data_IF_682210328346
#
_entry.id   IF_682210328346
#
_cell.length_a   1.000
_cell.length_b   1.000
_cell.length_c   1.000
_cell.angle_alpha   90.00
_cell.angle_beta   90.00
_cell.angle_gamma   90.00
#
_symmetry.space_group_name_H-M   'P 1'
#
loop_
_entity.id
_entity.type
_entity.pdbx_description
1 polymer ?
#
# COMPACT_ATOMS: atom_id res chain seq x y z
N UNK A 1 8.86 4.99 15.93
CA UNK A 1 6.96 5.12 16.03
C UNK A 1 6.54 4.29 16.54
N UNK A 2 6.82 4.38 18.02
CA UNK A 2 5.60 3.01 18.61
C UNK A 2 4.38 2.24 18.02
N UNK A 3 4.36 1.18 17.61
CA UNK A 3 3.34 0.58 17.17
C UNK A 3 2.34 0.66 17.90
N UNK A 4 2.40 0.45 19.39
CA UNK A 4 1.38 0.95 20.19
C UNK A 4 0.63 2.15 20.60
N UNK A 5 1.12 3.18 20.17
CA UNK A 5 0.81 4.65 20.06
C UNK A 5 -0.50 4.27 18.58
N UNK A 6 0.21 3.94 17.62
CA UNK A 6 -0.77 4.36 16.71
C UNK A 6 -1.97 3.14 16.88
N UNK A 7 -1.67 1.97 17.27
CA UNK A 7 -2.78 1.17 17.78
C UNK A 7 -3.95 1.60 18.96
N UNK A 8 -3.01 2.62 19.77
CA UNK A 8 -4.65 3.26 20.63
C UNK A 8 -4.89 4.66 20.10
N UNK A 9 -4.18 5.16 19.13
CA UNK A 9 -4.89 6.17 18.30
C UNK A 9 -6.11 5.78 17.63
N UNK A 10 -6.07 4.29 16.52
CA UNK A 10 -6.41 3.71 15.67
C UNK A 10 -8.27 3.38 16.58
N UNK A 11 -7.91 2.65 17.75
CA UNK A 11 -8.77 2.81 18.75
C UNK A 11 -9.79 3.61 19.22
N UNK A 12 -9.23 5.19 19.64
CA UNK A 12 -9.77 6.25 19.29
C UNK A 12 -10.64 6.76 18.69
N UNK A 13 -10.19 6.86 17.53
CA UNK A 13 -11.01 7.05 16.63
C UNK A 13 -12.03 6.32 15.97
N UNK A 14 -12.03 4.82 16.08
CA UNK A 14 -12.96 3.74 15.70
C UNK A 14 -14.07 4.35 16.85
N UNK A 15 -13.64 3.96 18.45
CA UNK A 15 -14.65 4.26 19.56
C UNK A 15 -15.20 6.15 19.12
N UNK A 16 -14.50 6.79 18.25
CA UNK A 16 -15.56 8.15 17.85
C UNK A 16 -16.80 7.83 17.15
N UNK A 17 -15.78 7.05 16.22
CA UNK A 17 -16.51 7.21 14.69
C UNK A 17 -17.60 5.79 15.12
N UNK A 18 -17.95 4.87 15.99
CA UNK A 18 -19.17 4.43 16.28
C UNK A 18 -19.79 4.82 17.21
N UNK A 19 -19.18 6.41 17.46
CA UNK A 19 -20.48 7.27 18.49
C UNK A 19 -21.09 7.82 17.46
N UNK A 20 -20.21 8.47 16.37
CA UNK A 20 -20.85 9.72 15.21
C UNK A 20 -21.07 9.14 14.46
N UNK A 21 -20.71 8.14 13.54
CA UNK A 21 -21.74 7.46 11.98
C UNK A 21 -21.46 6.04 12.83
N UNK A 22 -22.50 4.94 13.13
CA UNK A 22 -22.72 3.91 13.28
C UNK A 22 -22.39 2.67 11.94
N UNK A 23 -23.25 3.51 10.76
CA UNK A 23 -22.95 2.89 9.50
C UNK A 23 -21.62 2.89 8.60
N UNK A 24 -21.02 3.89 8.81
CA UNK A 24 -19.50 3.95 8.34
C UNK A 24 -18.82 3.30 9.22
N UNK A 25 -18.83 3.27 10.71
CA UNK A 25 -18.39 2.40 11.35
C UNK A 25 -18.37 0.72 11.33
N UNK A 26 -19.27 0.28 10.89
CA UNK A 26 -20.34 -1.19 9.92
C UNK A 26 -19.41 -1.46 8.80
N UNK A 27 -19.03 -0.50 7.67
CA UNK A 27 -18.52 -0.56 6.59
C UNK A 27 -16.89 -0.77 6.57
N UNK A 28 -16.83 -0.29 7.45
CA UNK A 28 -14.74 0.53 7.65
C UNK A 28 -14.69 -0.80 8.70
N UNK A 29 -15.41 -1.73 10.08
CA UNK A 29 -15.01 -2.82 10.29
C UNK A 29 -15.30 -4.44 9.66
N UNK A 30 -15.84 -4.22 8.33
CA UNK A 30 -16.34 -5.63 7.62
C UNK A 30 -15.37 -5.36 6.32
N UNK A 31 -14.51 -4.54 6.60
CA UNK A 31 -13.45 -4.62 4.94
C UNK A 31 -12.58 -5.49 6.01
N UNK A 32 -11.78 -6.27 5.45
CA UNK A 32 -10.85 -7.46 5.98
C UNK A 32 -9.65 -6.62 6.51
N UNK A 33 -8.78 -7.04 7.55
CA UNK A 33 -8.14 -6.14 8.01
C UNK A 33 -6.91 -6.44 6.76
N UNK A 34 -6.79 -5.54 6.04
CA UNK A 34 -5.32 -5.03 5.06
C UNK A 34 -4.03 -5.23 4.87
N UNK A 35 -3.86 -6.25 6.25
CA UNK A 35 -2.58 -7.06 6.25
C UNK A 35 -1.81 -8.03 5.87
N UNK A 36 -2.67 -8.80 5.30
CA UNK A 36 -2.34 -10.46 4.90
C UNK A 36 -1.26 -10.48 3.63
N UNK A 37 -2.16 -9.82 2.47
CA UNK A 37 -1.61 -9.67 1.15
C UNK A 37 -0.70 -8.69 0.87
N UNK A 38 0.38 -7.98 1.73
CA UNK A 38 0.68 -6.99 1.17
C UNK A 38 2.31 -7.44 0.29
N UNK A 39 2.87 -9.25 0.58
CA UNK A 39 3.60 -9.48 0.13
C UNK A 39 3.93 -10.01 -1.33
N UNK A 40 2.82 -10.89 -1.68
CA UNK A 40 2.59 -11.63 -3.00
C UNK A 40 2.20 -10.50 -4.38
N UNK A 41 1.28 -9.47 -3.79
CA UNK A 41 0.97 -8.29 -4.44
C UNK A 41 2.30 -7.00 -4.40
N UNK A 42 3.53 -7.49 -3.77
CA UNK A 42 4.52 -6.58 -4.44
C UNK A 42 5.66 -7.31 -4.78
N UNK A 43 5.71 -8.39 -4.73
CA UNK A 43 6.55 -9.02 -5.81
C UNK A 43 5.72 -9.04 -6.94
N UNK A 44 4.53 -9.49 -7.44
CA UNK A 44 3.85 -8.89 -8.72
C UNK A 44 4.07 -7.67 -9.34
N UNK A 45 4.42 -6.43 -7.95
CA UNK A 45 4.22 -5.20 -9.67
C UNK A 45 6.10 -4.90 -9.19
N UNK A 46 6.86 -5.47 -8.49
CA UNK A 46 8.10 -5.18 -8.80
C UNK A 46 8.75 -6.05 -9.42
N UNK A 47 8.04 -7.50 -9.94
CA UNK A 47 7.76 -8.50 -11.74
C UNK A 47 7.68 -7.43 -12.51
N UNK A 48 6.47 -7.14 -13.02
CA UNK A 48 5.64 -6.31 -13.33
C UNK A 48 6.20 -4.84 -14.00
N UNK A 49 6.85 -4.44 -12.91
CA UNK A 49 7.59 -3.07 -13.41
C UNK A 49 8.82 -3.38 -13.66
N UNK A 50 9.36 -4.52 -13.39
CA UNK A 50 10.75 -4.57 -14.27
C UNK A 50 10.81 -5.37 -15.95
N UNK A 51 9.54 -5.73 -15.56
CA UNK A 51 9.59 -6.39 -16.86
C UNK A 51 9.03 -5.62 -18.27
N UNK A 52 8.25 -4.31 -17.60
CA UNK A 52 7.85 -3.42 -18.54
C UNK A 52 8.70 -2.46 -18.89
N UNK A 53 9.83 -2.35 -17.91
CA UNK A 53 10.82 -1.53 -18.37
C UNK A 53 11.83 -2.16 -19.40
N UNK A 54 12.24 -3.36 -18.75
CA UNK A 54 13.04 -4.55 -19.97
C UNK A 54 12.27 -4.15 -21.82
N UNK A 55 10.92 -4.71 -21.58
CA UNK A 55 10.21 -4.57 -22.59
C UNK A 55 10.61 -2.84 -23.56
N UNK A 56 10.01 -2.08 -22.83
CA UNK A 56 10.27 -0.67 -22.92
C UNK A 56 11.63 -0.08 -23.86
N UNK A 57 12.61 -0.53 -22.91
CA UNK A 57 13.77 -0.66 -23.84
C UNK A 57 14.33 -1.10 -24.58
N UNK A 58 13.82 -2.91 -25.04
CA UNK A 58 13.70 -3.01 -26.44
C UNK A 58 13.20 -2.81 -27.61
N UNK A 59 11.77 -2.31 -27.19
CA UNK A 59 11.30 -1.35 -28.31
C UNK A 59 11.69 -0.37 -28.54
N UNK A 60 12.07 0.72 -27.83
CA UNK A 60 12.51 2.05 -27.91
C UNK A 60 11.35 2.88 -27.93
N UNK A 61 10.50 2.05 -27.06
CA UNK A 61 8.90 3.28 -26.61
C UNK A 61 9.29 3.46 -25.40
N UNK A 62 9.57 5.01 -25.36
CA UNK A 62 9.40 5.71 -24.25
C UNK A 62 8.49 5.85 -23.32
N UNK A 63 7.51 6.07 -23.86
CA UNK A 63 6.57 6.11 -23.00
C UNK A 63 5.70 4.86 -22.17
N UNK A 64 6.31 3.60 -22.69
CA UNK A 64 6.71 1.95 -21.91
C UNK A 64 7.52 1.96 -20.91
N UNK A 65 8.73 2.88 -21.22
CA UNK A 65 10.00 2.50 -19.98
C UNK A 65 9.37 4.01 -19.32
N UNK A 66 8.65 4.99 -19.27
CA UNK A 66 7.59 6.27 -18.02
C UNK A 66 7.17 5.54 -17.32
N UNK A 67 5.99 4.73 -18.00
CA UNK A 67 5.11 3.80 -17.47
C UNK A 67 5.99 2.96 -16.14
N UNK A 68 6.31 1.97 -16.69
CA UNK A 68 7.50 1.44 -16.21
C UNK A 68 8.18 2.20 -14.53
N UNK A 69 8.43 3.47 -14.80
CA UNK A 69 9.25 4.09 -14.07
C UNK A 69 8.37 4.61 -13.30
N UNK A 70 7.04 4.61 -12.90
CA UNK A 70 5.98 5.34 -12.80
C UNK A 70 5.14 4.20 -11.81
N UNK A 71 5.32 2.69 -11.75
CA UNK A 71 4.93 1.97 -11.68
C UNK A 71 6.16 1.42 -10.12
N UNK A 72 7.38 1.57 -10.99
CA UNK A 72 8.34 1.23 -9.82
C UNK A 72 8.33 2.53 -8.62
N UNK A 73 8.21 3.53 -9.02
CA UNK A 73 8.41 5.00 -8.06
C UNK A 73 6.69 4.45 -7.06
N UNK A 74 4.96 4.30 -7.61
CA UNK A 74 4.73 3.50 -6.89
C UNK A 74 4.67 2.27 -5.80
N UNK A 75 5.04 1.79 -6.10
CA UNK A 75 5.77 0.44 -5.96
C UNK A 75 7.08 0.94 -4.61
N UNK A 76 7.95 1.92 -4.63
CA UNK A 76 8.36 2.44 -3.22
C UNK A 76 8.21 3.19 -2.55
N UNK A 77 7.32 4.35 -3.28
CA UNK A 77 6.26 4.43 -2.26
C UNK A 77 5.82 3.69 -1.29
N UNK A 78 4.59 3.05 -1.90
CA UNK A 78 4.21 1.95 -0.97
C UNK A 78 5.11 0.87 -0.10
N UNK A 79 6.25 0.70 -0.64
CA UNK A 79 7.34 0.07 -0.07
C UNK A 79 7.73 0.78 1.31
N UNK A 80 8.04 2.12 1.13
CA UNK A 80 8.72 3.39 2.41
C UNK A 80 7.29 3.06 2.94
N UNK A 81 6.16 3.28 2.93
CA UNK A 81 4.99 3.68 3.83
C UNK A 81 4.67 1.99 4.50
N UNK A 82 5.25 1.32 4.02
CA UNK A 82 4.44 -0.24 4.58
C UNK A 82 6.04 -0.55 5.36
N UNK A 83 7.51 -0.56 5.14
CA UNK A 83 8.82 -0.59 5.74
C UNK A 83 8.28 0.45 7.11
N UNK A 84 7.61 1.24 7.09
CA UNK A 84 8.00 2.15 8.39
C UNK A 84 7.25 2.08 9.19
N UNK A 85 6.18 0.14 9.18
CA UNK A 85 5.71 -0.06 10.30
C UNK A 85 5.86 -1.29 10.54
N UNK A 86 7.36 -1.64 10.31
CA UNK A 86 7.79 -2.70 10.44
C UNK A 86 9.03 -2.65 11.29
N UNK A 87 9.25 -1.35 11.64
CA UNK A 87 11.18 -1.22 12.55
C UNK A 87 10.49 -0.49 13.59
N UNK A 88 9.27 -0.55 14.54
CA UNK A 88 8.78 -0.52 15.38
C UNK A 88 7.69 -1.35 16.53
#
# INVERSE_FOLDING_TARGET
MDAARELRELRRIERWLAVNDPDLAAALSTAPPRSRNRKPVRVAVDVLGVLCVVLGVLTGALLLVFTGCLVLMTGLCLHTTCRGRRQT
#
